data_IF_748337503740
#
_entry.id   IF_748337503740
#
_cell.length_a   1.000
_cell.length_b   1.000
_cell.length_c   1.000
_cell.angle_alpha   90.00
_cell.angle_beta   90.00
_cell.angle_gamma   90.00
#
_symmetry.space_group_name_H-M   'P 1'
#
loop_
_entity.id
_entity.type
_entity.pdbx_description
1 polymer ?
#
# COMPACT_ATOMS: atom_id res chain seq x y z
N UNK A 1 -2.83 0.13 -27.24
CA UNK A 1 -2.66 0.08 -25.94
C UNK A 1 -1.70 1.52 -25.68
N UNK A 2 -2.02 2.33 -25.37
CA UNK A 2 -1.29 3.60 -25.43
C UNK A 2 -0.63 3.82 -23.71
N UNK A 3 0.37 5.03 -23.77
CA UNK A 3 1.12 4.88 -22.66
C UNK A 3 0.67 5.00 -21.26
N UNK A 4 -0.74 5.34 -21.07
CA UNK A 4 -1.56 5.45 -19.82
C UNK A 4 -2.37 4.29 -19.46
N UNK A 5 -2.35 2.98 -20.47
CA UNK A 5 -2.97 1.98 -20.23
C UNK A 5 -1.68 0.94 -19.66
N UNK A 6 -0.93 1.31 -20.01
CA UNK A 6 0.57 0.76 -19.66
C UNK A 6 0.65 1.29 -18.17
N UNK A 7 1.01 2.37 -17.80
CA UNK A 7 1.41 2.69 -16.73
C UNK A 7 0.00 2.52 -15.76
N UNK A 8 -1.21 2.22 -16.19
CA UNK A 8 -2.72 1.41 -15.50
C UNK A 8 -2.36 0.36 -15.04
N UNK A 9 -1.97 -1.03 -16.12
CA UNK A 9 -1.54 -1.73 -16.26
C UNK A 9 -0.32 -2.38 -14.82
N UNK A 10 0.90 -1.74 -15.27
CA UNK A 10 2.00 -1.75 -13.88
C UNK A 10 1.20 -1.05 -12.23
N UNK A 11 0.52 -0.26 -12.27
CA UNK A 11 0.29 -0.14 -11.19
C UNK A 11 -0.56 -1.23 -10.55
N UNK A 12 -1.33 -1.56 -10.97
CA UNK A 12 -2.21 -2.74 -11.30
C UNK A 12 -1.74 -3.96 -10.37
N UNK A 13 -0.81 -4.35 -11.16
CA UNK A 13 0.35 -5.48 -10.91
C UNK A 13 1.51 -5.47 -9.65
N UNK A 14 1.61 -3.82 -9.55
CA UNK A 14 2.12 -3.68 -8.30
C UNK A 14 0.79 -3.90 -7.02
N UNK A 15 -0.02 -3.00 -7.46
CA UNK A 15 -1.24 -3.60 -5.79
C UNK A 15 -1.50 -4.97 -5.81
N UNK A 16 -1.22 -5.72 -7.16
CA UNK A 16 -1.71 -6.89 -6.53
C UNK A 16 -0.32 -7.89 -5.71
N UNK A 17 0.63 -7.29 -5.77
CA UNK A 17 2.15 -7.86 -4.92
C UNK A 17 1.69 -6.90 -3.45
N UNK A 18 1.55 -6.12 -3.15
CA UNK A 18 1.01 -5.16 -1.82
C UNK A 18 -0.21 -6.34 -1.82
N UNK A 19 -1.75 -6.32 -2.20
CA UNK A 19 -2.21 -7.36 -1.93
C UNK A 19 -2.07 -8.87 -1.39
N UNK A 20 -1.18 -9.51 -1.99
CA UNK A 20 -1.05 -10.61 -1.86
C UNK A 20 0.44 -10.89 -0.42
N UNK A 21 1.40 -9.79 -0.28
CA UNK A 21 1.79 -9.35 0.88
C UNK A 21 0.90 -9.67 2.28
N UNK A 22 0.37 -8.58 2.26
CA UNK A 22 -1.08 -8.23 3.44
C UNK A 22 -1.46 -9.70 3.58
N UNK A 23 -2.28 -10.01 2.66
CA UNK A 23 -2.99 -11.62 2.79
C UNK A 23 -1.88 -12.67 3.21
N UNK A 24 -0.45 -12.58 3.30
CA UNK A 24 0.51 -13.72 3.69
C UNK A 24 0.90 -13.43 4.78
N UNK A 25 0.68 -11.99 5.45
CA UNK A 25 1.09 -11.56 7.11
C UNK A 25 -0.54 -11.80 7.99
N UNK A 26 -1.31 -12.03 7.62
CA UNK A 26 -2.89 -11.99 8.03
C UNK A 26 -3.13 -12.81 9.09
N UNK A 27 -2.50 -14.09 8.65
CA UNK A 27 -2.49 -15.32 9.61
C UNK A 27 -1.59 -15.07 11.23
N UNK A 28 -0.56 -14.59 11.28
CA UNK A 28 0.29 -13.81 12.07
C UNK A 28 -0.10 -12.58 12.88
N UNK A 29 -1.02 -12.17 11.75
CA UNK A 29 -1.84 -10.54 12.91
C UNK A 29 -2.55 -10.51 13.73
N UNK A 30 -2.57 -10.30 15.07
CA UNK A 30 -4.06 -10.20 15.54
C UNK A 30 -5.24 -9.35 15.07
N UNK A 31 -6.41 -10.28 14.74
CA UNK A 31 -7.65 -10.26 14.29
C UNK A 31 -7.58 -10.33 12.61
N UNK A 32 -6.39 -10.56 12.40
CA UNK A 32 -5.51 -9.99 10.76
C UNK A 32 -5.19 -9.06 10.07
N UNK A 33 -5.67 -7.77 11.70
CA UNK A 33 -5.03 -6.72 10.81
C UNK A 33 -3.36 -6.58 11.21
N UNK A 34 -3.12 -6.14 9.99
CA UNK A 34 -1.47 -5.87 9.33
C UNK A 34 -1.31 -4.63 9.57
N UNK A 35 -0.40 -4.23 10.32
CA UNK A 35 0.41 -2.65 10.71
C UNK A 35 0.58 -2.20 9.30
N UNK A 36 -0.02 -0.98 8.65
CA UNK A 36 0.67 -0.53 7.64
C UNK A 36 2.26 -0.16 7.70
N UNK A 37 2.44 0.61 8.87
CA UNK A 37 4.14 0.78 8.69
C UNK A 37 4.46 -0.34 8.34
N UNK A 38 4.36 -2.18 8.65
CA UNK A 38 5.11 -3.10 8.57
C UNK A 38 5.15 -3.34 6.95
N UNK A 39 3.88 -3.07 6.27
CA UNK A 39 4.10 -3.24 4.73
C UNK A 39 4.91 -2.20 3.91
N UNK A 40 4.61 -0.95 4.73
CA UNK A 40 5.38 -0.01 3.94
C UNK A 40 7.16 -0.16 4.06
N UNK A 41 7.66 -1.14 5.21
CA UNK A 41 8.12 -1.03 5.76
C UNK A 41 9.64 -1.96 4.80
N UNK A 42 8.59 -3.52 4.94
CA UNK A 42 8.76 -4.89 4.33
C UNK A 42 8.90 -4.45 2.68
N UNK A 43 7.82 -3.88 2.17
CA UNK A 43 8.20 -3.85 0.63
C UNK A 43 8.82 -2.76 0.13
N UNK A 44 9.49 -1.35 1.00
CA UNK A 44 10.46 -0.80 0.66
C UNK A 44 9.76 0.44 -0.02
N UNK A 45 8.50 0.39 0.03
CA UNK A 45 7.19 1.70 -0.35
C UNK A 45 7.44 3.07 -0.05
N UNK A 46 8.81 3.27 0.65
CA UNK A 46 8.60 4.89 1.01
C UNK A 46 9.44 5.07 0.40
N UNK A 47 9.31 6.17 -0.60
CA UNK A 47 10.32 7.51 -1.40
C UNK A 47 10.30 8.70 -1.09
N UNK A 48 11.94 8.85 -1.39
CA UNK A 48 11.71 10.32 -1.93
C UNK A 48 11.06 11.14 -2.60
N UNK A 49 10.13 11.69 -2.98
CA UNK A 49 8.73 12.12 -3.44
C UNK A 49 8.71 13.56 -4.02
N UNK A 50 10.36 13.74 -4.39
CA UNK A 50 10.61 15.35 -4.71
C UNK A 50 11.94 15.10 -5.91
N UNK A 51 11.80 15.45 -6.64
CA UNK A 51 13.04 15.65 -7.73
C UNK A 51 14.47 16.03 -6.61
N UNK A 52 15.27 15.78 -7.20
CA UNK A 52 17.17 16.35 -6.96
C UNK A 52 16.93 17.33 -6.11
N UNK A 53 16.38 18.20 -7.24
CA UNK A 53 16.59 19.83 -7.13
C UNK A 53 15.19 20.55 -5.64
N UNK A 54 14.70 19.93 -5.39
CA UNK A 54 13.97 20.15 -4.56
C UNK A 54 13.80 19.83 -2.69
N UNK A 55 13.24 20.96 -2.15
CA UNK A 55 13.48 20.50 -1.28
C UNK A 55 13.15 19.59 -0.39
N UNK A 56 13.51 18.15 0.02
CA UNK A 56 13.00 17.08 0.15
C UNK A 56 13.22 17.00 1.89
N UNK A 57 11.90 16.15 2.73
CA UNK A 57 11.70 16.41 4.15
C UNK A 57 11.51 14.57 4.73
N UNK A 58 12.55 13.85 3.93
CA UNK A 58 12.48 12.35 4.01
C UNK A 58 11.32 11.79 3.48
N UNK A 59 11.72 10.35 3.45
CA UNK A 59 10.99 9.70 2.77
C UNK A 59 9.25 9.63 3.05
N UNK A 60 8.42 9.35 2.31
CA UNK A 60 7.26 9.18 2.13
C UNK A 60 6.43 8.02 1.68
N UNK A 61 5.46 7.55 2.78
CA UNK A 61 4.67 6.76 2.20
C UNK A 61 3.61 6.71 1.36
N UNK A 62 3.73 7.87 0.30
CA UNK A 62 2.73 8.16 -0.61
C UNK A 62 2.71 6.88 -1.44
N UNK A 63 3.34 6.22 -2.11
CA UNK A 63 2.89 4.99 -2.90
C UNK A 63 2.18 4.28 -2.35
N UNK A 64 2.24 3.42 -1.19
CA UNK A 64 1.46 2.53 -0.48
C UNK A 64 0.19 3.30 -0.31
N UNK A 65 -0.05 4.65 0.16
CA UNK A 65 -1.21 5.26 0.54
C UNK A 65 -2.14 5.31 -1.09
N UNK A 66 -1.41 5.01 -1.94
CA UNK A 66 -1.97 5.45 -3.31
C UNK A 66 -2.48 4.05 -3.87
N UNK A 67 -1.49 2.49 -3.68
CA UNK A 67 -1.53 1.57 -3.71
C UNK A 67 -3.45 0.84 -3.02
N UNK A 68 -3.14 1.25 -1.58
CA UNK A 68 -4.20 0.81 -0.85
C UNK A 68 -5.40 1.73 -1.00
N UNK A 69 -5.57 2.97 -1.41
CA UNK A 69 -7.08 3.13 -1.71
C UNK A 69 -6.98 2.71 -3.37
N UNK A 70 -6.57 2.14 -4.27
CA UNK A 70 -7.02 1.50 -5.32
C UNK A 70 -7.43 0.20 -4.92
N UNK A 71 -7.05 -0.70 -3.65
CA UNK A 71 -7.24 -1.84 -3.67
C UNK A 71 -8.75 -1.48 -2.70
N UNK A 72 -8.65 -0.47 -2.17
CA UNK A 72 -9.98 -0.38 -0.70
C UNK A 72 -11.41 0.40 -2.26
N UNK A 73 -10.69 0.95 -3.53
CA UNK A 73 -12.09 1.03 -4.09
C UNK A 73 -12.14 -0.15 -4.72
N UNK A 74 -11.57 -1.00 -4.99
CA UNK A 74 -12.37 -2.48 -5.78
C UNK A 74 -13.04 -3.74 -4.52
N UNK A 75 -12.91 -3.02 -3.49
CA UNK A 75 -13.14 -3.91 -2.02
C UNK A 75 -12.47 -4.79 -1.77
N UNK A 76 -10.54 -4.99 -1.93
CA UNK A 76 -9.80 -6.14 -1.88
C UNK A 76 -9.24 -5.69 -0.38
N UNK A 77 -9.54 -4.89 0.03
CA UNK A 77 -8.93 -4.47 1.53
C UNK A 77 -9.90 -3.60 2.48
N UNK A 78 -9.61 -3.94 3.77
CA UNK A 78 -10.18 -2.86 4.80
C UNK A 78 -8.92 -2.11 5.00
N UNK A 79 -9.40 -0.71 5.88
CA UNK A 79 -8.22 -0.27 6.15
C UNK A 79 -8.98 0.43 7.63
N UNK A 80 -8.18 0.79 8.71
CA UNK A 80 -8.61 1.54 9.83
C UNK A 80 -7.36 2.09 10.43
N UNK A 81 -7.73 2.83 11.44
CA UNK A 81 -6.62 3.65 12.49
C UNK A 81 -7.23 3.75 13.65
N UNK A 82 -5.65 3.06 15.05
CA UNK A 82 -6.23 3.18 16.40
C UNK A 82 -5.29 3.69 16.82
N UNK A 83 -5.01 4.86 17.86
CA UNK A 83 -4.24 5.44 18.26
C UNK A 83 -2.93 6.12 17.63
N UNK A 84 -3.27 6.86 16.14
CA UNK A 84 -2.27 7.29 15.25
C UNK A 84 -1.57 6.35 14.46
N UNK A 85 -2.16 4.86 14.51
CA UNK A 85 -0.96 3.64 13.87
C UNK A 85 -1.88 2.83 12.80
N UNK A 86 -1.98 2.89 11.75
CA UNK A 86 -2.81 2.53 10.69
C UNK A 86 -2.63 0.67 10.38
N UNK A 87 -3.95 0.50 9.72
CA UNK A 87 -3.72 -1.26 9.38
C UNK A 87 -4.60 -1.31 8.71
N UNK A 88 -4.47 -2.58 8.00
CA UNK A 88 -5.20 -2.86 6.61
C UNK A 88 -4.95 -4.43 6.65
N UNK A 89 -6.28 -5.09 6.21
CA UNK A 89 -6.55 -6.73 6.00
C UNK A 89 -6.97 -6.60 4.95
N UNK A 90 -7.04 -7.84 4.23
CA UNK A 90 -7.86 -8.31 2.73
C UNK A 90 -9.68 -8.56 3.28
N UNK A 91 -10.20 -8.45 2.56
CA UNK A 91 -11.42 -8.32 2.55
C UNK A 91 -12.29 -9.41 2.03
N UNK A 92 -13.22 -10.36 3.18
CA UNK A 92 -13.37 -11.15 3.12
C UNK A 92 -15.04 -10.88 2.78
N UNK A 93 -15.32 -11.29 1.53
CA UNK A 93 -16.51 -11.23 1.43
C UNK A 93 -17.20 -13.36 1.95
#
# INVERSE_FOLDING_TARGET
MDAKERIHGLLKEMSMEVLNYIRSQEASAKDRWVPAAQVRSKLELNFVAVPKNNKQYGEKGWLFAIIARLLEDQNLIEYKKIDGKAYCRTFWG
#
